data_IF_574939953854
#
_entry.id   IF_574939953854
#
_cell.length_a   1.000
_cell.length_b   1.000
_cell.length_c   1.000
_cell.angle_alpha   90.00
_cell.angle_beta   90.00
_cell.angle_gamma   90.00
#
_symmetry.space_group_name_H-M   'P 1'
#
loop_
_entity.id
_entity.type
_entity.pdbx_description
1 polymer ?
#
# COMPACT_ATOMS: atom_id res chain seq x y z
N UNK A 1 84.80 61.53 45.57
CA UNK A 1 83.59 61.42 45.32
C UNK A 1 83.34 61.36 43.75
N UNK A 2 83.16 59.79 42.98
CA UNK A 2 82.90 59.38 42.07
C UNK A 2 83.46 59.83 40.84
N UNK A 3 84.37 58.61 39.92
CA UNK A 3 84.90 58.63 38.59
C UNK A 3 83.61 59.12 37.31
N UNK A 4 83.98 59.38 36.21
CA UNK A 4 84.60 58.76 34.98
C UNK A 4 83.20 58.07 34.11
N UNK A 5 83.56 58.97 32.87
CA UNK A 5 83.03 58.36 31.70
C UNK A 5 81.56 57.70 31.10
N UNK A 6 81.12 57.83 30.24
CA UNK A 6 80.62 57.06 28.99
C UNK A 6 78.88 57.28 28.47
N UNK A 7 79.54 57.32 26.87
CA UNK A 7 78.91 56.97 25.61
C UNK A 7 77.32 56.89 25.89
N UNK A 8 76.44 56.99 25.18
CA UNK A 8 74.93 56.28 25.08
C UNK A 8 74.06 56.84 24.02
N UNK A 9 73.89 56.55 22.95
CA UNK A 9 72.73 57.35 21.86
C UNK A 9 71.47 57.47 22.43
N UNK A 10 70.53 58.17 21.56
CA UNK A 10 69.12 58.66 21.89
C UNK A 10 68.63 59.17 20.41
N UNK A 11 68.20 58.53 19.51
CA UNK A 11 67.42 58.95 18.55
C UNK A 11 66.01 58.88 18.79
N UNK A 12 65.12 59.71 18.23
CA UNK A 12 63.66 59.93 18.77
C UNK A 12 63.41 61.74 18.76
N UNK A 13 62.40 62.44 17.67
CA UNK A 13 61.75 62.04 17.22
C UNK A 13 60.80 63.10 16.55
N UNK A 14 60.16 63.16 15.08
CA UNK A 14 59.25 64.08 14.66
C UNK A 14 59.32 65.00 13.38
N UNK A 15 58.80 64.41 12.26
CA UNK A 15 57.94 64.92 11.26
C UNK A 15 57.69 63.90 9.65
N UNK A 16 56.97 63.14 9.66
CA UNK A 16 55.78 63.43 9.98
C UNK A 16 54.77 62.22 9.91
N UNK A 17 53.75 61.77 10.56
CA UNK A 17 52.72 60.82 10.44
C UNK A 17 51.98 61.02 9.03
N UNK A 18 51.94 60.08 8.86
CA UNK A 18 50.89 59.13 7.19
C UNK A 18 51.36 58.65 6.13
N UNK A 19 51.96 57.77 6.98
CA UNK A 19 51.25 56.20 6.77
C UNK A 19 50.51 56.07 7.12
N UNK A 20 49.35 56.43 7.19
CA UNK A 20 47.77 55.65 7.47
C UNK A 20 47.95 54.83 6.84
N UNK A 21 47.38 53.61 7.53
CA UNK A 21 46.87 52.17 7.07
C UNK A 21 45.74 52.80 6.01
N UNK A 22 45.96 52.95 5.13
CA UNK A 22 45.32 52.86 3.77
C UNK A 22 45.73 51.21 3.95
N UNK A 23 44.87 50.61 4.21
CA UNK A 23 44.29 48.81 3.52
C UNK A 23 43.50 49.56 2.65
N UNK A 24 44.13 49.48 1.61
CA UNK A 24 43.86 49.40 0.25
C UNK A 24 43.18 48.29 0.47
N UNK A 25 41.71 48.49 0.45
CA UNK A 25 40.34 47.46 -0.17
C UNK A 25 40.86 47.03 -1.61
N UNK A 26 41.65 46.26 -1.57
CA UNK A 26 42.28 45.89 -2.76
C UNK A 26 41.26 45.10 -3.03
N UNK A 27 40.66 45.54 -4.25
CA UNK A 27 39.78 44.70 -4.74
C UNK A 27 40.25 43.10 -5.58
N UNK A 28 39.04 42.51 -5.53
CA UNK A 28 39.54 40.84 -6.32
C UNK A 28 40.16 41.79 -7.48
N UNK A 29 41.48 40.45 -7.59
CA UNK A 29 42.24 41.02 -9.13
C UNK A 29 42.02 39.96 -10.36
N UNK A 30 42.47 40.43 -10.94
CA UNK A 30 41.34 39.96 -12.70
C UNK A 30 41.54 38.61 -12.69
N UNK A 31 42.58 38.02 -12.22
CA UNK A 31 42.33 36.66 -11.79
C UNK A 31 41.35 35.66 -11.46
N UNK A 32 41.20 36.46 -9.79
CA UNK A 32 40.68 35.62 -8.82
C UNK A 32 38.83 35.99 -9.11
N UNK A 33 38.83 37.53 -10.12
CA UNK A 33 37.78 37.30 -10.78
C UNK A 33 37.19 36.53 -11.83
N UNK A 34 38.20 35.89 -12.61
CA UNK A 34 37.74 35.06 -13.66
C UNK A 34 37.46 33.65 -13.53
N UNK A 35 37.83 33.68 -12.03
CA UNK A 35 37.99 32.05 -11.42
C UNK A 35 36.43 32.18 -10.78
N UNK A 36 35.89 32.71 -9.87
CA UNK A 36 34.96 33.46 -9.73
C UNK A 36 33.92 33.54 -10.88
N UNK A 37 33.75 34.18 -11.92
CA UNK A 37 33.22 33.93 -13.09
C UNK A 37 33.38 32.44 -13.31
N UNK A 38 33.89 31.65 -13.42
CA UNK A 38 34.09 30.56 -13.74
C UNK A 38 33.53 29.00 -12.88
N UNK A 39 33.61 29.44 -11.72
CA UNK A 39 33.18 29.13 -10.53
C UNK A 39 31.54 29.00 -10.58
N UNK A 40 30.93 30.33 -11.15
CA UNK A 40 29.31 30.57 -10.71
C UNK A 40 28.91 29.97 -11.89
N UNK A 41 29.98 29.92 -13.28
CA UNK A 41 29.26 29.56 -14.65
C UNK A 41 29.18 27.89 -14.18
N UNK A 42 30.27 27.48 -13.49
CA UNK A 42 30.10 25.79 -13.03
C UNK A 42 28.79 25.26 -12.31
N UNK A 43 28.16 26.35 -11.56
CA UNK A 43 27.16 26.03 -10.32
C UNK A 43 26.05 26.37 -11.10
N UNK A 44 26.08 26.99 -12.15
CA UNK A 44 24.75 27.56 -12.89
C UNK A 44 24.55 26.46 -14.05
N UNK A 45 25.40 25.87 -14.32
CA UNK A 45 25.45 24.53 -14.89
C UNK A 45 24.92 23.54 -14.28
N UNK A 46 25.25 22.90 -13.19
CA UNK A 46 25.19 21.97 -12.54
C UNK A 46 23.83 22.35 -12.07
N UNK A 47 23.33 23.58 -11.44
CA UNK A 47 21.98 23.53 -11.11
C UNK A 47 20.85 23.44 -12.08
N UNK A 48 21.34 23.94 -13.18
CA UNK A 48 20.60 23.63 -14.50
C UNK A 48 20.30 22.35 -15.22
N UNK A 49 21.28 21.52 -14.68
CA UNK A 49 21.04 20.19 -14.80
C UNK A 49 20.39 19.49 -13.87
N UNK A 50 20.58 19.92 -12.34
CA UNK A 50 19.90 18.94 -11.36
C UNK A 50 18.10 19.67 -11.57
N UNK A 51 17.82 20.92 -12.12
CA UNK A 51 16.25 21.17 -12.63
C UNK A 51 15.76 20.37 -13.64
N UNK A 52 16.71 20.13 -14.51
CA UNK A 52 16.03 19.17 -15.62
C UNK A 52 15.70 17.41 -15.26
N UNK A 53 16.85 17.51 -14.59
CA UNK A 53 16.46 15.92 -13.81
C UNK A 53 15.58 15.76 -13.13
N UNK A 54 15.19 16.96 -12.22
CA UNK A 54 14.47 17.07 -11.09
C UNK A 54 12.97 17.22 -11.98
N UNK A 55 12.70 17.79 -13.56
CA UNK A 55 11.47 18.05 -13.72
C UNK A 55 11.49 16.69 -14.45
N UNK A 56 12.13 15.89 -14.96
CA UNK A 56 12.12 14.75 -15.68
C UNK A 56 11.42 13.70 -14.48
N UNK A 57 12.02 13.62 -13.27
CA UNK A 57 11.91 12.91 -12.28
C UNK A 57 10.30 12.93 -11.57
N UNK A 58 10.03 14.53 -11.98
CA UNK A 58 8.53 14.47 -11.51
C UNK A 58 7.69 14.53 -12.34
N UNK A 59 7.82 14.11 -13.87
CA UNK A 59 7.33 14.23 -15.20
C UNK A 59 6.88 12.36 -14.61
N UNK A 60 7.87 11.62 -14.69
CA UNK A 60 7.87 10.00 -14.11
C UNK A 60 6.76 10.31 -12.91
N UNK A 61 6.91 10.68 -11.66
CA UNK A 61 6.25 10.51 -10.88
C UNK A 61 4.60 10.80 -11.04
N UNK A 62 4.07 11.77 -11.99
CA UNK A 62 3.25 12.47 -12.12
C UNK A 62 2.25 10.75 -13.01
N UNK A 63 2.98 10.55 -13.82
CA UNK A 63 2.51 9.36 -14.57
C UNK A 63 2.33 8.48 -13.66
N UNK A 64 3.62 7.79 -12.97
CA UNK A 64 2.78 6.32 -11.84
C UNK A 64 1.89 6.68 -11.11
N UNK A 65 1.76 8.02 -10.47
CA UNK A 65 0.35 8.76 -9.83
C UNK A 65 -1.03 8.43 -10.39
N UNK A 66 -1.17 8.49 -11.97
CA UNK A 66 -1.78 8.37 -12.43
C UNK A 66 -2.20 6.74 -12.83
N UNK A 67 -1.03 5.74 -12.62
CA UNK A 67 -1.47 4.43 -13.02
C UNK A 67 -1.48 4.15 -11.89
N UNK A 68 -1.29 4.48 -10.68
CA UNK A 68 -1.40 3.68 -9.37
C UNK A 68 -3.12 3.73 -9.29
N UNK A 69 -3.90 5.40 -9.43
CA UNK A 69 -4.82 5.78 -9.29
C UNK A 69 -5.80 4.98 -9.57
N UNK A 70 -5.70 4.53 -11.36
CA UNK A 70 -6.33 3.45 -12.42
C UNK A 70 -6.16 1.85 -11.66
N UNK A 71 -5.09 1.81 -11.20
CA UNK A 71 -5.01 0.63 -10.36
C UNK A 71 -6.14 -0.05 -9.40
N UNK A 72 -5.81 1.58 -8.35
CA UNK A 72 -6.52 1.69 -7.38
C UNK A 72 -8.06 1.66 -7.48
N UNK A 73 -8.76 2.26 -8.91
CA UNK A 73 -9.89 1.88 -9.12
C UNK A 73 -10.25 0.54 -10.21
N UNK A 74 -9.66 0.14 -10.59
CA UNK A 74 -9.41 -1.04 -11.14
C UNK A 74 -9.76 -2.29 -9.69
N UNK A 75 -8.78 -2.36 -8.80
CA UNK A 75 -8.88 -3.25 -7.67
C UNK A 75 -10.41 -2.87 -6.92
N UNK A 76 -10.60 -1.66 -6.63
CA UNK A 76 -12.44 -1.27 -5.74
C UNK A 76 -13.12 -2.27 -6.65
N UNK A 77 -13.24 -1.84 -8.12
CA UNK A 77 -14.55 -2.61 -8.63
C UNK A 77 -14.32 -4.50 -8.81
N UNK A 78 -13.12 -4.66 -8.61
CA UNK A 78 -12.70 -6.60 -8.40
C UNK A 78 -13.53 -6.82 -7.65
N UNK A 79 -13.26 -5.64 -5.89
CA UNK A 79 -13.46 -6.20 -4.91
C UNK A 79 -14.97 -6.01 -4.74
N UNK A 80 -15.53 -5.19 -5.18
CA UNK A 80 -17.00 -4.74 -5.15
C UNK A 80 -17.60 -6.42 -6.61
N UNK A 81 -17.05 -6.74 -7.20
CA UNK A 81 -17.78 -7.84 -7.93
C UNK A 81 -17.55 -9.07 -7.24
N UNK A 82 -16.53 -9.48 -6.31
CA UNK A 82 -15.83 -10.41 -5.83
C UNK A 82 -17.56 -10.85 -4.99
N UNK A 83 -16.88 -9.36 -3.65
CA UNK A 83 -18.09 -9.56 -2.59
C UNK A 83 -19.35 -9.84 -2.99
N UNK A 84 -19.73 -9.27 -4.53
CA UNK A 84 -21.43 -9.75 -5.02
C UNK A 84 -21.50 -11.08 -5.23
N UNK A 85 -20.63 -11.54 -5.97
CA UNK A 85 -20.56 -13.22 -5.87
C UNK A 85 -20.23 -14.16 -4.90
N UNK A 86 -19.86 -13.58 -4.18
CA UNK A 86 -19.71 -14.34 -2.20
C UNK A 86 -21.07 -14.45 -2.15
N UNK A 87 -21.26 -13.34 -1.70
CA UNK A 87 -23.45 -12.68 -1.38
C UNK A 87 -23.99 -13.74 -2.39
N UNK A 88 -23.87 -13.79 -3.30
CA UNK A 88 -24.98 -14.47 -4.01
C UNK A 88 -24.30 -15.97 -4.17
N UNK A 89 -23.29 -17.03 -4.00
CA UNK A 89 -22.68 -17.59 -3.18
C UNK A 89 -23.60 -18.73 -2.10
N UNK A 90 -23.26 -17.28 -0.88
CA UNK A 90 -23.58 -18.00 -0.19
C UNK A 90 -25.20 -17.87 0.37
N UNK A 91 -26.35 -17.14 -0.76
CA UNK A 91 -27.90 -17.19 -0.82
C UNK A 91 -27.82 -18.64 -1.75
N UNK A 92 -27.20 -18.92 -1.88
CA UNK A 92 -27.82 -19.78 -3.36
C UNK A 92 -27.04 -21.40 -2.96
N UNK A 93 -25.74 -21.65 -2.49
CA UNK A 93 -25.17 -22.66 -2.37
C UNK A 93 -24.44 -23.01 -1.03
N UNK A 94 -24.72 -24.60 -0.93
CA UNK A 94 -24.72 -25.40 0.70
C UNK A 94 -23.59 -26.15 0.59
N UNK A 95 -22.56 -25.80 0.71
CA UNK A 95 -21.61 -26.86 1.25
C UNK A 95 -21.48 -28.03 2.16
N UNK A 96 -20.59 -29.23 1.90
CA UNK A 96 -20.99 -30.31 3.24
C UNK A 96 -20.20 -29.54 4.31
N UNK A 97 -21.75 -30.27 5.21
CA UNK A 97 -21.49 -29.33 6.81
C UNK A 97 -23.11 -29.73 7.11
N UNK A 98 -23.13 -28.68 8.17
CA UNK A 98 -24.71 -28.92 9.03
C UNK A 98 -25.23 -27.58 9.09
N UNK A 99 -26.01 -26.93 8.40
CA UNK A 99 -26.77 -25.57 8.22
C UNK A 99 -28.24 -25.74 8.39
N UNK A 100 -28.19 -24.47 9.42
CA UNK A 100 -29.38 -23.93 9.64
C UNK A 100 -30.65 -23.22 8.89
N UNK A 101 -31.61 -23.92 8.30
CA UNK A 101 -32.69 -23.18 7.57
C UNK A 101 -33.27 -22.31 8.00
N UNK A 102 -33.24 -20.93 7.19
CA UNK A 102 -33.05 -19.35 8.07
C UNK A 102 -32.27 -18.93 8.77
N UNK A 103 -31.25 -19.47 8.52
CA UNK A 103 -30.23 -18.83 9.94
C UNK A 103 -29.08 -18.58 9.04
N UNK A 104 -28.54 -19.85 8.77
CA UNK A 104 -27.51 -19.83 7.41
C UNK A 104 -27.83 -20.40 6.12
N UNK A 105 -28.84 -20.89 5.76
CA UNK A 105 -29.17 -21.00 4.99
C UNK A 105 -30.74 -20.39 4.07
N UNK A 106 -31.08 -19.95 2.90
CA UNK A 106 -32.48 -19.62 2.63
C UNK A 106 -33.33 -20.68 2.35
N UNK A 107 -34.39 -20.50 3.03
CA UNK A 107 -35.21 -21.92 2.34
C UNK A 107 -35.68 -21.93 1.33
N UNK A 108 -35.97 -23.37 0.27
CA UNK A 108 -36.10 -23.39 -0.52
C UNK A 108 -35.46 -24.72 -1.47
N UNK A 109 -35.57 -24.84 -2.87
CA UNK A 109 -35.31 -26.42 -3.01
C UNK A 109 -34.03 -26.17 -3.81
N UNK A 110 -33.18 -27.04 -3.55
CA UNK A 110 -31.75 -27.10 -4.02
C UNK A 110 -31.72 -28.69 -4.51
N UNK A 111 -30.40 -29.05 -5.33
CA UNK A 111 -30.08 -29.75 -6.10
C UNK A 111 -28.62 -30.16 -6.08
N UNK A 112 -27.82 -31.09 -6.27
CA UNK A 112 -26.57 -30.74 -6.04
C UNK A 112 -25.94 -30.51 -7.56
N UNK A 113 -24.52 -29.92 -7.33
CA UNK A 113 -24.21 -29.17 -8.49
C UNK A 113 -23.34 -30.31 -9.22
N UNK A 114 -22.96 -30.91 -9.03
CA UNK A 114 -22.42 -32.07 -9.32
C UNK A 114 -23.11 -33.45 -9.73
N UNK A 115 -22.91 -34.50 -10.38
CA UNK A 115 -23.22 -35.95 -9.62
C UNK A 115 -22.58 -36.42 -8.86
N UNK A 116 -23.51 -37.31 -7.47
CA UNK A 116 -23.35 -37.82 -7.02
C UNK A 116 -22.80 -39.13 -7.44
N UNK A 117 -21.33 -39.66 -7.30
CA UNK A 117 -20.43 -40.97 -7.79
C UNK A 117 -20.01 -42.06 -6.53
N UNK A 118 -20.32 -41.31 -5.62
CA UNK A 118 -20.12 -42.57 -4.19
C UNK A 118 -20.90 -42.27 -3.31
N UNK A 119 -21.55 -43.32 -2.35
CA UNK A 119 -22.37 -42.75 -1.18
C UNK A 119 -22.08 -42.02 -0.62
N UNK A 120 -23.13 -41.40 -0.18
CA UNK A 120 -23.28 -40.05 0.51
C UNK A 120 -24.44 -40.15 1.40
N UNK A 121 -24.63 -39.46 2.41
CA UNK A 121 -25.58 -39.39 2.90
C UNK A 121 -26.27 -37.61 3.19
N UNK A 122 -27.91 -37.42 3.03
CA UNK A 122 -27.72 -36.02 3.41
C UNK A 122 -29.27 -36.26 5.10
N UNK A 123 -29.96 -35.41 5.26
CA UNK A 123 -30.52 -35.46 6.51
C UNK A 123 -31.07 -34.54 6.81
N UNK A 124 -32.42 -34.49 7.09
CA UNK A 124 -33.31 -32.65 7.22
C UNK A 124 -33.67 -32.91 8.54
N UNK A 125 -33.55 -32.28 9.72
CA UNK A 125 -33.68 -32.41 11.23
C UNK A 125 -34.95 -31.08 11.61
N UNK A 126 -35.27 -31.17 12.23
CA UNK A 126 -36.11 -30.40 13.11
C UNK A 126 -35.09 -29.68 13.81
N UNK A 127 -34.68 -28.20 14.01
CA UNK A 127 -33.74 -27.51 14.30
C UNK A 127 -33.89 -27.55 15.78
N UNK A 128 -32.77 -27.56 16.82
CA UNK A 128 -32.32 -27.76 18.28
C UNK A 128 -32.99 -28.82 18.65
N UNK A 129 -33.21 -30.09 17.96
CA UNK A 129 -33.28 -31.43 18.43
C UNK A 129 -31.87 -32.09 18.73
N UNK A 130 -30.83 -31.88 18.12
CA UNK A 130 -29.72 -32.04 17.99
C UNK A 130 -29.70 -34.04 17.34
N UNK A 131 -30.54 -33.76 16.33
CA UNK A 131 -30.79 -34.62 14.85
C UNK A 131 -31.51 -35.97 15.85
N UNK A 132 -32.10 -35.78 16.65
CA UNK A 132 -33.49 -36.68 17.30
C UNK A 132 -34.69 -36.69 16.52
N UNK A 133 -35.25 -35.48 16.01
CA UNK A 133 -36.60 -35.86 14.91
C UNK A 133 -35.97 -35.22 13.52
N UNK A 134 -36.20 -36.58 12.73
CA UNK A 134 -35.76 -36.33 11.41
C UNK A 134 -37.00 -35.96 10.59
N UNK A 135 -37.01 -35.32 9.55
CA UNK A 135 -37.87 -34.82 9.02
C UNK A 135 -37.83 -35.69 7.52
N UNK A 136 -36.66 -35.78 6.87
CA UNK A 136 -36.40 -36.62 5.92
C UNK A 136 -34.77 -36.87 5.93
N UNK A 137 -34.70 -37.92 4.83
CA UNK A 137 -33.07 -38.03 4.83
C UNK A 137 -32.50 -39.93 3.88
N UNK A 138 -31.92 -39.30 3.78
CA UNK A 138 -31.24 -40.59 2.31
C UNK A 138 -30.10 -41.05 2.51
N UNK A 139 -29.15 -42.02 1.84
CA UNK A 139 -28.13 -42.58 1.63
C UNK A 139 -28.09 -43.14 0.16
N UNK A 140 -27.46 -41.59 -1.02
CA UNK A 140 -27.55 -41.45 -2.26
C UNK A 140 -26.51 -42.71 -2.83
N UNK A 141 -26.60 -42.96 -3.22
CA UNK A 141 -25.54 -43.91 -4.39
C UNK A 141 -25.29 -43.20 -5.73
N UNK A 142 -25.85 -42.30 -6.34
CA UNK A 142 -25.83 -42.12 -7.50
C UNK A 142 -26.66 -40.77 -8.17
N UNK A 143 -26.29 -40.10 -9.10
CA UNK A 143 -26.94 -39.02 -9.68
C UNK A 143 -26.95 -37.69 -8.67
N UNK A 144 -28.29 -36.63 -8.94
CA UNK A 144 -28.26 -35.33 -8.76
C UNK A 144 -29.54 -35.06 -7.80
N UNK A 145 -28.97 -36.02 -6.46
CA UNK A 145 -30.50 -35.60 -5.54
C UNK A 145 -31.07 -34.37 -5.54
N UNK A 146 -31.88 -33.75 -4.95
CA UNK A 146 -32.92 -32.27 -4.58
C UNK A 146 -33.44 -33.10 -3.44
N UNK A 147 -33.65 -31.78 -2.93
CA UNK A 147 -34.05 -31.59 -1.38
C UNK A 147 -35.09 -30.11 -1.65
N UNK A 148 -36.44 -30.10 -0.43
CA UNK A 148 -36.74 -29.00 -0.26
C UNK A 148 -36.65 -28.86 1.31
N UNK A 149 -36.03 -27.25 1.72
CA UNK A 149 -35.64 -27.09 2.90
C UNK A 149 -36.70 -26.00 3.02
N UNK A 150 -36.97 -25.68 4.59
CA UNK A 150 -37.81 -25.16 4.92
C UNK A 150 -37.15 -24.58 6.22
N UNK A 151 -37.37 -23.54 6.63
CA UNK A 151 -37.33 -22.33 8.12
C UNK A 151 -37.51 -23.63 9.35
N UNK A 152 -36.56 -23.24 10.07
CA UNK A 152 -36.70 -23.99 11.39
C UNK A 152 -36.29 -25.68 11.20
N UNK A 153 -35.15 -25.94 10.02
CA UNK A 153 -34.93 -27.34 9.82
C UNK A 153 -33.27 -27.00 10.13
N UNK A 154 -32.51 -28.04 10.58
CA UNK A 154 -31.40 -28.34 10.31
C UNK A 154 -31.04 -29.44 8.76
N UNK A 155 -30.29 -28.59 8.43
CA UNK A 155 -29.57 -30.04 6.66
C UNK A 155 -28.29 -30.27 7.29
N UNK A 156 -28.09 -31.55 7.21
CA UNK A 156 -26.86 -32.02 7.31
C UNK A 156 -26.88 -32.63 5.90
N UNK A 157 -25.18 -32.29 4.99
CA UNK A 157 -25.31 -32.51 3.96
C UNK A 157 -23.73 -33.27 4.13
N UNK A 158 -23.36 -34.34 3.48
CA UNK A 158 -22.18 -35.36 3.00
C UNK A 158 -22.19 -35.61 1.54
N UNK A 159 -22.73 -34.53 0.63
CA UNK A 159 -23.34 -35.30 -0.77
C UNK A 159 -22.89 -34.48 -1.71
N UNK A 160 -21.84 -33.42 -1.24
CA UNK A 160 -21.07 -32.43 -2.30
C UNK A 160 -21.92 -30.66 -2.25
N UNK A 161 -21.37 -29.82 -3.18
CA UNK A 161 -22.20 -28.82 -3.20
C UNK A 161 -23.61 -28.89 -3.61
N UNK A 162 -24.99 -28.18 -3.10
CA UNK A 162 -26.05 -28.01 -2.95
C UNK A 162 -25.93 -26.65 -3.83
N UNK A 163 -27.00 -26.55 -4.71
CA UNK A 163 -27.22 -25.20 -5.19
C UNK A 163 -29.07 -25.02 -5.30
N UNK A 164 -29.73 -23.72 -5.07
CA UNK A 164 -30.89 -23.70 -5.28
C UNK A 164 -31.51 -23.25 -6.53
N UNK A 165 -32.04 -23.56 -6.51
CA UNK A 165 -32.88 -24.44 -7.74
C UNK A 165 -34.20 -22.83 -8.51
#
# INVERSE_FOLDING_TARGET
>A
MILGAGMGAGVDTASSTDNRDVAAEQGPSAEETAEQDDRIRAAEQDAAAAIAAAEESLADLEVRETELDEREAAIAAREEAVTATEERAAATQIDIGTWTVGVDVEPGSYRTVDAVTSTCYWGIYRTGTNKADIVDNDVVQGGYPSVTLREGQDFENGCGVWVKQ
#
